data_IF_641681452071
#
_entry.id   IF_641681452071
#
_cell.length_a   1.000
_cell.length_b   1.000
_cell.length_c   1.000
_cell.angle_alpha   90.00
_cell.angle_beta   90.00
_cell.angle_gamma   90.00
#
_symmetry.space_group_name_H-M   'P 1'
#
loop_
_entity.id
_entity.type
_entity.pdbx_description
1 polymer ?
#
# COMPACT_ATOMS: atom_id res chain seq x y z
N UNK A 1 -1.74 5.86 -28.70
CA UNK A 1 -1.54 4.44 -28.89
C UNK A 1 -0.19 4.35 -29.42
N UNK A 2 1.15 4.54 -28.71
CA UNK A 2 2.54 4.41 -29.03
C UNK A 2 3.34 3.74 -27.76
N UNK A 3 3.96 1.90 -28.05
CA UNK A 3 4.45 1.54 -28.76
C UNK A 3 4.64 0.17 -27.79
N UNK A 4 4.98 -0.72 -28.68
CA UNK A 4 5.07 -2.14 -28.06
C UNK A 4 5.58 -1.65 -26.79
N UNK A 5 5.33 -2.61 -26.01
CA UNK A 5 5.61 -3.05 -23.90
C UNK A 5 7.06 -3.75 -24.64
N UNK A 6 8.16 -2.77 -24.11
CA UNK A 6 9.52 -3.65 -23.79
C UNK A 6 9.27 -4.58 -22.76
N UNK A 7 9.89 -5.87 -22.99
CA UNK A 7 9.54 -6.92 -22.16
C UNK A 7 10.67 -7.15 -21.33
N UNK A 8 10.60 -7.19 -19.99
CA UNK A 8 11.70 -7.69 -19.42
C UNK A 8 12.42 -8.51 -19.34
N UNK A 9 12.37 -9.90 -20.00
CA UNK A 9 12.79 -10.49 -20.75
C UNK A 9 14.27 -9.79 -22.20
N UNK A 10 13.99 -8.96 -22.44
CA UNK A 10 14.91 -7.99 -23.86
C UNK A 10 15.90 -7.49 -22.62
N UNK A 11 15.25 -6.66 -21.92
CA UNK A 11 16.45 -5.95 -20.67
C UNK A 11 17.02 -6.59 -19.61
N UNK A 12 16.71 -8.03 -19.54
CA UNK A 12 17.68 -8.84 -18.73
C UNK A 12 18.55 -9.26 -19.64
N UNK A 13 18.10 -9.50 -20.99
CA UNK A 13 19.75 -10.73 -22.18
C UNK A 13 20.27 -8.89 -22.52
N UNK A 14 19.69 -7.92 -22.41
CA UNK A 14 20.65 -6.49 -22.47
C UNK A 14 21.50 -6.01 -21.08
N UNK A 15 21.66 -6.78 -20.04
CA UNK A 15 22.35 -6.63 -19.09
C UNK A 15 23.28 -8.34 -18.78
N UNK A 16 23.33 -8.80 -19.53
CA UNK A 16 23.83 -10.25 -19.63
C UNK A 16 23.27 -10.94 -18.77
N UNK A 17 22.30 -11.10 -18.25
CA UNK A 17 21.16 -11.83 -17.42
C UNK A 17 20.38 -12.87 -17.58
N UNK A 18 21.11 -13.98 -17.99
CA UNK A 18 19.95 -15.15 -18.61
C UNK A 18 19.21 -15.78 -17.75
N UNK A 19 17.83 -16.56 -17.83
CA UNK A 19 17.20 -17.84 -17.47
C UNK A 19 18.33 -18.80 -17.49
N UNK A 20 18.26 -19.51 -16.31
CA UNK A 20 18.83 -20.87 -16.38
C UNK A 20 17.56 -22.19 -16.26
N UNK A 21 16.39 -21.68 -15.97
CA UNK A 21 15.20 -22.36 -16.28
C UNK A 21 14.07 -21.71 -16.84
N UNK A 22 12.94 -22.70 -17.75
CA UNK A 22 12.27 -22.32 -18.30
C UNK A 22 11.06 -22.90 -17.93
N UNK A 23 9.57 -22.93 -17.49
CA UNK A 23 8.52 -23.77 -18.09
C UNK A 23 7.31 -22.78 -18.30
N UNK A 24 6.82 -23.56 -19.93
CA UNK A 24 5.96 -22.15 -20.42
C UNK A 24 6.56 -20.78 -20.16
N UNK A 25 5.36 -19.50 -19.69
CA UNK A 25 6.10 -18.92 -19.45
C UNK A 25 6.61 -18.25 -18.59
N UNK A 26 6.83 -18.99 -17.86
CA UNK A 26 8.06 -18.67 -16.27
C UNK A 26 9.04 -18.92 -16.79
N UNK A 27 10.15 -18.06 -16.34
CA UNK A 27 11.73 -17.87 -16.23
C UNK A 27 12.25 -18.11 -15.04
N UNK A 28 12.93 -18.84 -15.10
CA UNK A 28 13.90 -18.73 -13.73
C UNK A 28 15.92 -18.21 -14.00
N UNK A 29 15.97 -17.65 -12.93
CA UNK A 29 17.47 -16.50 -13.06
C UNK A 29 18.07 -16.79 -11.50
N UNK A 30 19.40 -16.56 -11.55
CA UNK A 30 19.94 -16.02 -10.35
C UNK A 30 19.61 -14.76 -10.31
N UNK A 31 19.05 -14.62 -8.89
CA UNK A 31 19.19 -12.88 -8.30
C UNK A 31 19.84 -12.27 -8.98
N UNK A 32 19.92 -11.10 -9.37
CA UNK A 32 20.59 -10.12 -10.34
C UNK A 32 20.96 -9.08 -9.07
N UNK A 33 20.44 -9.07 -7.78
CA UNK A 33 20.87 -9.01 -6.33
C UNK A 33 21.63 -9.06 -6.33
N UNK A 34 22.11 -10.06 -5.77
CA UNK A 34 22.77 -11.10 -5.06
C UNK A 34 23.69 -11.93 -5.66
N UNK A 35 24.82 -12.46 -5.19
CA UNK A 35 25.47 -13.89 -5.86
C UNK A 35 24.85 -15.07 -4.70
N UNK A 36 24.19 -15.64 -5.83
CA UNK A 36 23.28 -17.14 -5.42
C UNK A 36 24.19 -18.40 -6.14
N UNK A 37 23.51 -19.48 -5.64
CA UNK A 37 23.89 -20.82 -6.82
C UNK A 37 22.59 -21.18 -6.91
N UNK A 38 21.44 -21.03 -6.55
CA UNK A 38 20.32 -21.85 -6.95
C UNK A 38 19.68 -20.57 -7.09
N UNK A 39 18.59 -20.61 -8.42
CA UNK A 39 17.80 -19.80 -9.19
C UNK A 39 16.25 -19.22 -8.23
N UNK A 40 16.00 -18.11 -7.63
CA UNK A 40 15.04 -17.63 -6.99
C UNK A 40 14.29 -16.45 -7.77
N UNK A 41 14.71 -16.10 -8.60
CA UNK A 41 14.60 -14.92 -9.30
C UNK A 41 13.34 -15.09 -10.41
N UNK A 42 12.22 -15.04 -10.76
CA UNK A 42 11.10 -15.56 -11.04
C UNK A 42 10.75 -14.42 -12.15
N UNK A 43 10.55 -14.64 -13.39
CA UNK A 43 9.83 -13.49 -13.87
C UNK A 43 8.75 -14.06 -14.95
N UNK A 44 7.57 -13.82 -15.32
CA UNK A 44 6.27 -14.24 -15.65
C UNK A 44 6.32 -13.28 -17.02
N UNK A 45 6.38 -13.94 -18.22
CA UNK A 45 6.88 -13.06 -19.90
C UNK A 45 5.40 -12.80 -20.07
N UNK A 46 4.48 -13.63 -19.33
CA UNK A 46 3.30 -13.17 -20.09
C UNK A 46 2.49 -12.13 -18.97
N UNK A 47 3.15 -11.79 -17.77
CA UNK A 47 3.05 -10.56 -17.42
C UNK A 47 3.36 -9.33 -17.33
N UNK A 48 4.53 -9.75 -17.84
CA UNK A 48 5.91 -8.74 -17.75
C UNK A 48 6.25 -8.36 -16.41
N UNK A 49 6.06 -9.33 -15.49
CA UNK A 49 6.47 -9.12 -13.90
C UNK A 49 7.72 -10.03 -13.65
N UNK A 50 8.42 -9.67 -12.06
CA UNK A 50 9.27 -10.34 -11.93
C UNK A 50 9.08 -10.65 -10.35
N UNK A 51 9.31 -11.69 -9.54
CA UNK A 51 9.41 -11.83 -8.34
C UNK A 51 10.92 -12.50 -7.78
N UNK A 52 11.26 -11.95 -6.86
CA UNK A 52 12.92 -12.38 -6.09
C UNK A 52 12.08 -13.38 -4.99
N UNK A 53 12.71 -14.74 -4.65
CA UNK A 53 11.79 -14.89 -3.52
C UNK A 53 12.62 -15.00 -2.61
N UNK A 54 14.39 -14.92 -2.46
CA UNK A 54 15.16 -14.62 -1.63
C UNK A 54 14.61 -13.13 -0.94
N UNK A 55 14.70 -12.32 -1.83
CA UNK A 55 14.34 -10.92 -1.24
C UNK A 55 12.83 -10.75 -0.69
N UNK A 56 11.55 -11.30 -0.95
CA UNK A 56 10.31 -11.05 -1.18
C UNK A 56 9.75 -10.17 -2.01
N UNK A 57 10.42 -9.59 -3.01
CA UNK A 57 10.93 -8.01 -3.84
C UNK A 57 10.25 -8.80 -5.22
N UNK A 58 9.18 -7.70 -5.86
CA UNK A 58 9.13 -8.38 -6.83
C UNK A 58 8.04 -6.92 -7.55
N UNK A 59 7.56 -6.78 -8.75
CA UNK A 59 7.35 -5.78 -9.65
C UNK A 59 7.49 -5.89 -11.29
N UNK A 60 7.13 -4.67 -11.60
CA UNK A 60 7.35 -4.05 -12.90
C UNK A 60 8.37 -4.16 -13.58
N UNK A 61 9.19 -4.11 -14.83
CA UNK A 61 10.38 -3.46 -15.76
C UNK A 61 10.76 -2.56 -14.83
N UNK A 62 10.23 -1.48 -14.43
CA UNK A 62 10.86 -0.06 -13.81
C UNK A 62 10.97 -0.39 -12.12
N UNK A 63 10.25 -0.86 -11.46
CA UNK A 63 10.73 -1.38 -10.28
C UNK A 63 12.51 -2.34 -10.48
N UNK A 64 12.41 -3.41 -11.39
CA UNK A 64 13.50 -3.61 -11.42
C UNK A 64 15.04 -2.99 -11.62
N UNK A 65 14.84 -2.07 -12.65
CA UNK A 65 15.35 -1.12 -13.26
C UNK A 65 15.94 -0.03 -11.99
N UNK A 66 15.23 0.04 -11.38
CA UNK A 66 15.00 1.36 -10.05
C UNK A 66 16.29 0.50 -9.28
N UNK A 67 16.18 -0.65 -8.93
CA UNK A 67 16.37 -1.31 -7.91
C UNK A 67 18.11 -2.31 -8.63
N UNK A 68 18.02 -2.51 -9.70
CA UNK A 68 19.23 -2.57 -10.01
C UNK A 68 20.84 -1.46 -10.71
N UNK A 69 19.82 -0.45 -10.95
CA UNK A 69 20.66 0.51 -11.52
C UNK A 69 20.84 1.49 -9.71
N UNK A 70 20.39 1.27 -8.52
CA UNK A 70 20.24 1.80 -7.63
C UNK A 70 19.74 3.44 -7.68
N UNK A 71 18.68 3.64 -8.43
CA UNK A 71 18.21 5.07 -8.95
C UNK A 71 16.79 5.02 -8.43
N UNK A 72 16.23 6.01 -8.26
CA UNK A 72 15.15 6.58 -8.02
C UNK A 72 13.94 6.04 -9.15
N UNK A 73 12.60 5.65 -8.73
CA UNK A 73 11.75 5.19 -10.13
C UNK A 73 11.58 6.12 -10.50
N UNK A 74 11.47 7.66 -10.37
CA UNK A 74 11.52 8.92 -10.92
C UNK A 74 12.40 8.92 -12.04
N UNK A 75 13.73 8.84 -11.53
CA UNK A 75 15.39 8.99 -12.63
C UNK A 75 15.23 7.44 -13.32
N UNK A 76 14.66 6.25 -13.12
CA UNK A 76 14.39 5.50 -14.03
C UNK A 76 13.50 5.98 -15.11
N UNK A 77 12.52 6.37 -14.92
CA UNK A 77 11.45 7.07 -15.74
C UNK A 77 12.49 7.75 -16.34
N UNK A 78 12.79 8.70 -16.07
CA UNK A 78 13.87 9.63 -16.69
C UNK A 78 14.67 9.28 -18.01
N UNK A 79 15.41 8.46 -17.46
CA UNK A 79 16.92 7.73 -18.14
C UNK A 79 16.01 6.90 -19.12
N UNK A 80 14.43 5.98 -18.93
CA UNK A 80 13.69 5.21 -19.93
C UNK A 80 13.25 6.96 -21.18
N UNK A 81 12.97 7.60 -20.81
CA UNK A 81 12.96 8.78 -21.80
C UNK A 81 13.91 9.69 -22.67
N UNK A 82 14.81 9.33 -21.84
CA UNK A 82 15.65 10.33 -22.42
C UNK A 82 17.26 9.50 -23.25
N UNK A 83 16.92 7.84 -22.73
CA UNK A 83 17.82 6.93 -23.56
C UNK A 83 16.76 6.13 -24.62
N UNK A 84 16.35 7.06 -25.50
CA UNK A 84 15.96 5.83 -26.88
C UNK A 84 17.00 4.94 -26.88
N UNK A 85 16.55 3.83 -26.93
CA UNK A 85 17.01 2.67 -27.22
C UNK A 85 16.84 2.36 -28.61
N UNK A 86 17.69 2.65 -29.59
CA UNK A 86 17.43 2.82 -31.00
C UNK A 86 15.88 1.85 -31.54
N UNK A 87 15.37 2.88 -31.93
CA UNK A 87 14.01 2.40 -32.55
C UNK A 87 13.33 3.49 -33.18
N UNK A 88 13.40 3.56 -34.63
CA UNK A 88 13.35 4.92 -35.12
C UNK A 88 12.41 5.93 -35.01
N UNK A 89 12.45 6.79 -35.36
CA UNK A 89 12.07 8.37 -35.00
C UNK A 89 10.76 7.96 -36.22
N UNK A 90 9.60 8.87 -36.14
CA UNK A 90 9.12 9.63 -36.94
C UNK A 90 8.09 10.45 -36.13
N UNK A 91 8.46 12.06 -36.31
CA UNK A 91 7.80 13.23 -36.50
C UNK A 91 6.71 13.89 -35.76
N UNK A 92 7.64 14.50 -34.65
CA UNK A 92 6.27 16.02 -34.07
C UNK A 92 5.02 15.91 -34.19
N UNK A 93 4.41 15.31 -32.99
CA UNK A 93 3.35 15.98 -32.67
C UNK A 93 3.73 16.57 -31.40
N UNK A 94 3.12 18.17 -30.79
CA UNK A 94 3.57 18.52 -29.94
C UNK A 94 2.76 18.07 -28.59
N UNK A 95 3.78 17.51 -27.44
CA UNK A 95 3.43 16.78 -26.34
C UNK A 95 3.47 17.63 -25.53
N UNK A 96 2.41 18.31 -24.96
CA UNK A 96 2.06 18.53 -24.00
C UNK A 96 1.89 17.97 -22.77
N UNK A 97 3.05 17.89 -21.57
CA UNK A 97 2.99 16.95 -20.78
C UNK A 97 2.14 16.02 -20.67
N UNK A 98 2.57 15.01 -20.46
CA UNK A 98 1.70 13.52 -20.50
C UNK A 98 2.36 12.96 -19.32
N UNK A 99 1.66 13.69 -17.98
CA UNK A 99 1.72 13.01 -16.78
C UNK A 99 1.20 11.78 -16.83
N UNK A 100 1.71 10.24 -16.94
CA UNK A 100 0.94 8.98 -17.09
C UNK A 100 0.74 8.81 -15.89
N UNK A 101 -0.23 9.18 -14.94
CA UNK A 101 -1.36 9.18 -14.46
C UNK A 101 -2.20 7.98 -14.89
N UNK A 102 -1.82 6.80 -13.82
CA UNK A 102 -3.33 6.10 -14.47
C UNK A 102 -4.50 6.81 -14.16
N UNK A 103 -5.47 7.09 -15.40
CA UNK A 103 -6.75 7.92 -15.42
C UNK A 103 -8.03 6.50 -14.37
N UNK A 104 -7.83 6.82 -13.14
CA UNK A 104 -8.69 6.60 -12.71
C UNK A 104 -9.77 7.93 -12.49
N UNK A 105 -11.18 7.56 -12.37
CA UNK A 105 -12.52 8.26 -12.26
C UNK A 105 -12.92 8.09 -11.15
N UNK A 106 -13.59 8.48 -10.27
CA UNK A 106 -14.27 8.24 -9.22
C UNK A 106 -16.06 8.42 -9.35
N UNK A 107 -16.93 7.31 -9.92
CA UNK A 107 -18.23 7.25 -10.33
C UNK A 107 -19.44 7.98 -9.72
N UNK A 108 -18.98 6.88 -8.25
CA UNK A 108 -20.11 7.34 -7.20
C UNK A 108 -19.39 6.85 -5.42
N UNK A 109 -20.03 7.79 -4.72
CA UNK A 109 -19.92 7.10 -3.37
C UNK A 109 -21.03 7.33 -3.28
N UNK A 110 -21.21 5.80 -2.20
CA UNK A 110 -22.50 5.43 -1.87
C UNK A 110 -22.53 4.52 -0.49
N UNK A 111 -23.72 4.37 0.07
CA UNK A 111 -23.44 3.54 1.31
C UNK A 111 -22.83 2.17 0.48
N UNK A 112 -22.24 1.53 1.62
CA UNK A 112 -22.27 0.16 1.57
C UNK A 112 -22.90 -0.75 1.39
N UNK A 113 -23.77 -1.51 0.53
CA UNK A 113 -24.81 -2.42 -0.39
C UNK A 113 -24.04 -3.52 -1.35
N UNK A 114 -23.17 -3.86 -1.56
CA UNK A 114 -22.67 -4.54 -2.43
C UNK A 114 -22.24 -5.65 -1.66
N UNK A 115 -23.13 -7.13 -2.30
CA UNK A 115 -22.83 -8.41 -1.82
C UNK A 115 -21.37 -8.94 -1.52
N UNK A 116 -20.73 -8.73 -2.64
CA UNK A 116 -19.28 -8.90 -2.42
C UNK A 116 -18.12 -8.17 -1.36
N UNK A 117 -18.69 -7.07 -1.41
CA UNK A 117 -17.83 -6.09 -0.01
C UNK A 117 -18.35 -6.53 1.37
N UNK A 118 -19.78 -7.02 1.73
CA UNK A 118 -20.10 -7.36 2.55
C UNK A 118 -19.45 -8.49 3.34
N UNK A 119 -19.30 -9.44 1.68
CA UNK A 119 -18.70 -10.99 2.75
C UNK A 119 -17.12 -10.56 2.61
N UNK A 120 -16.61 -9.58 2.12
CA UNK A 120 -15.21 -9.41 2.12
C UNK A 120 -15.37 -9.28 3.75
N UNK A 121 -16.01 -8.17 4.00
CA UNK A 121 -16.35 -7.49 5.55
C UNK A 121 -16.50 -8.61 6.73
N UNK A 122 -17.26 -9.41 6.22
CA UNK A 122 -17.58 -10.76 7.10
C UNK A 122 -16.39 -11.70 7.13
N UNK A 123 -15.75 -12.12 6.06
CA UNK A 123 -14.11 -12.65 6.49
C UNK A 123 -13.27 -12.01 6.95
N UNK A 124 -13.42 -10.85 6.77
CA UNK A 124 -12.69 -10.13 8.02
C UNK A 124 -13.22 -9.82 9.31
N UNK A 125 -13.63 -10.24 9.86
CA UNK A 125 -14.99 -10.08 11.05
C UNK A 125 -15.08 -8.47 11.02
N UNK A 126 -15.28 -7.62 10.46
CA UNK A 126 -15.33 -6.25 10.36
C UNK A 126 -16.84 -6.01 10.14
N UNK A 127 -17.72 -5.72 11.30
CA UNK A 127 -18.94 -5.72 11.21
C UNK A 127 -19.70 -4.56 10.71
N UNK A 128 -20.22 -4.90 9.77
CA UNK A 128 -20.76 -4.22 8.70
C UNK A 128 -21.53 -2.41 9.00
N UNK A 129 -22.04 -2.86 9.94
CA UNK A 129 -22.62 -1.70 10.67
C UNK A 129 -21.77 -0.31 11.61
N UNK A 130 -20.18 -0.39 11.98
CA UNK A 130 -18.95 -0.10 12.41
C UNK A 130 -18.73 0.53 11.10
N UNK A 131 -18.23 -0.30 9.91
CA UNK A 131 -17.71 -0.01 8.84
C UNK A 131 -18.44 1.23 8.43
N UNK A 132 -19.56 0.95 8.17
CA UNK A 132 -20.95 2.22 7.51
C UNK A 132 -20.73 3.79 7.80
N UNK A 133 -20.10 3.65 9.19
CA UNK A 133 -20.03 5.22 9.87
C UNK A 133 -19.02 5.63 9.41
N UNK A 134 -17.85 5.23 9.37
CA UNK A 134 -16.32 5.44 8.81
C UNK A 134 -16.02 5.27 7.12
N UNK A 135 -16.53 4.31 6.61
CA UNK A 135 -16.68 3.84 5.11
C UNK A 135 -17.82 3.94 4.31
N UNK A 136 -17.08 4.26 3.44
CA UNK A 136 -18.39 4.33 1.63
C UNK A 136 -17.70 3.05 0.56
N UNK A 137 -18.88 2.83 0.09
CA UNK A 137 -18.56 1.97 -1.39
C UNK A 137 -18.63 3.02 -1.88
N UNK A 138 -17.24 2.88 -3.06
CA UNK A 138 -17.00 3.84 -3.60
C UNK A 138 -16.35 3.01 -5.06
N UNK A 139 -17.68 3.07 -6.63
CA UNK A 139 -17.13 2.97 -7.24
C UNK A 139 -16.16 4.02 -8.52
N UNK A 140 -15.30 3.63 -9.08
CA UNK A 140 -14.67 4.18 -10.06
C UNK A 140 -14.14 3.06 -11.34
N UNK A 141 -13.51 4.16 -12.06
CA UNK A 141 -13.06 3.45 -13.39
C UNK A 141 -11.56 3.67 -13.01
N UNK A 142 -10.71 2.66 -13.75
CA UNK A 142 -9.55 2.71 -13.97
C UNK A 142 -8.82 1.97 -15.45
N UNK A 143 -8.64 2.79 -16.21
CA UNK A 143 -8.26 2.74 -17.62
C UNK A 143 -9.83 2.38 -18.33
N UNK A 144 -10.20 1.20 -18.62
CA UNK A 144 -11.42 0.80 -19.59
C UNK A 144 -12.40 0.10 -18.26
N UNK A 145 -11.90 -0.19 -17.32
CA UNK A 145 -12.58 -1.21 -16.30
C UNK A 145 -13.24 -0.12 -15.13
N UNK A 146 -14.28 -0.56 -14.64
CA UNK A 146 -15.29 -0.44 -13.48
C UNK A 146 -14.69 -1.65 -12.34
N UNK A 147 -14.85 -0.32 -11.25
CA UNK A 147 -14.43 -1.18 -10.27
C UNK A 147 -15.38 -0.45 -9.17
N UNK A 148 -15.21 -1.83 -7.87
CA UNK A 148 -15.86 -1.22 -6.58
C UNK A 148 -15.00 -1.37 -5.02
N UNK A 149 -15.01 -0.94 -4.16
CA UNK A 149 -14.43 -1.14 -2.88
C UNK A 149 -14.84 -0.20 -1.70
N UNK A 150 -14.32 -0.63 -0.65
CA UNK A 150 -14.40 -0.02 0.88
C UNK A 150 -13.63 0.90 0.43
N UNK A 151 -13.75 2.01 0.69
CA UNK A 151 -13.15 3.63 0.76
C UNK A 151 -13.20 4.00 2.33
N UNK A 152 -12.26 4.41 2.61
CA UNK A 152 -11.68 5.29 3.85
C UNK A 152 -11.33 6.57 3.44
N UNK A 153 -11.66 7.44 3.88
CA UNK A 153 -11.57 8.87 3.79
C UNK A 153 -10.28 9.27 4.56
N UNK A 154 -9.09 9.70 4.38
CA UNK A 154 -8.39 11.11 4.82
C UNK A 154 -8.57 12.57 4.72
N UNK A 155 -7.12 12.73 5.73
CA UNK A 155 -7.85 14.44 5.68
C UNK A 155 -7.23 15.05 4.13
N UNK A 156 -7.19 15.00 3.11
CA UNK A 156 -6.69 15.45 2.01
C UNK A 156 -7.58 15.23 0.67
N UNK A 157 -8.81 14.50 1.29
CA UNK A 157 -10.02 14.15 0.33
C UNK A 157 -9.33 13.26 -0.58
N UNK A 158 -8.38 12.15 -0.27
CA UNK A 158 -8.12 10.91 -0.73
C UNK A 158 -8.57 9.93 -0.18
N UNK A 159 -8.69 8.65 -0.58
CA UNK A 159 -9.29 7.36 -0.44
C UNK A 159 -8.48 6.32 -0.13
N UNK A 160 -8.43 5.49 1.17
CA UNK A 160 -7.87 4.25 1.26
C UNK A 160 -8.88 3.22 0.78
N UNK A 161 -8.63 2.59 -0.18
CA UNK A 161 -10.11 1.83 -1.12
C UNK A 161 -8.81 0.24 -0.76
N UNK A 162 -9.93 -0.68 -0.63
CA UNK A 162 -10.05 -1.81 0.01
C UNK A 162 -10.93 -2.88 -0.48
N UNK A 163 -10.65 -4.55 -1.20
CA UNK A 163 -11.74 -5.23 -1.60
C UNK A 163 -10.76 -5.96 -1.41
N UNK A 164 -11.40 -7.54 -1.29
CA UNK A 164 -10.36 -8.94 -1.58
C UNK A 164 -9.12 -8.84 -2.30
N UNK A 165 -9.37 -8.58 -3.47
CA UNK A 165 -8.25 -8.14 -4.79
C UNK A 165 -7.47 -6.88 -4.40
N UNK A 166 -7.86 -5.65 -4.28
CA UNK A 166 -7.09 -4.32 -3.93
C UNK A 166 -7.11 -4.20 -2.58
N UNK A 167 -5.90 -3.36 -2.40
CA UNK A 167 -5.44 -2.50 -1.40
C UNK A 167 -4.44 -1.43 -1.76
N UNK A 168 -5.39 0.06 -1.84
CA UNK A 168 -4.86 0.89 -2.72
C UNK A 168 -5.31 2.65 -2.35
N UNK A 169 -4.96 3.62 -2.74
CA UNK A 169 -5.19 4.79 -2.39
C UNK A 169 -5.48 5.77 -3.80
N UNK A 170 -6.65 6.43 -3.94
CA UNK A 170 -7.26 6.79 -4.64
C UNK A 170 -6.86 8.51 -4.37
N UNK A 171 -6.78 9.50 -5.20
CA UNK A 171 -6.38 11.29 -4.97
C UNK A 171 -5.15 11.22 -4.31
N UNK A 172 -5.03 11.14 -3.18
CA UNK A 172 -3.64 11.12 -2.14
C UNK A 172 -3.86 10.62 -1.18
N UNK A 173 -2.49 9.87 -1.23
CA UNK A 173 -2.05 9.10 0.67
C UNK A 173 -2.33 10.13 1.31
N UNK A 174 -2.15 9.91 2.44
CA UNK A 174 -2.71 10.52 3.54
C UNK A 174 -2.55 10.22 5.00
N UNK A 175 -3.15 10.36 5.86
CA UNK A 175 -3.53 10.53 7.56
C UNK A 175 -4.87 10.71 7.47
N UNK A 176 -5.89 10.17 8.80
CA UNK A 176 -7.12 10.20 8.67
C UNK A 176 -7.68 10.41 10.33
N UNK A 177 -7.62 11.89 10.34
CA UNK A 177 -7.45 12.39 12.12
C UNK A 177 -8.75 12.39 12.20
N UNK A 178 -9.60 11.80 13.14
CA UNK A 178 -11.45 11.54 14.00
C UNK A 178 -10.64 12.29 14.97
N UNK A 179 -11.71 13.74 15.05
CA UNK A 179 -11.26 14.25 16.37
C UNK A 179 -12.81 13.91 17.17
N UNK A 180 -13.14 13.52 18.51
CA UNK A 180 -13.61 13.49 19.83
C UNK A 180 -13.59 14.64 20.60
N UNK A 181 -12.58 15.61 20.13
CA UNK A 181 -11.99 16.44 21.34
C UNK A 181 -11.39 16.15 22.75
N UNK A 182 -10.53 15.14 22.34
CA UNK A 182 -10.16 14.48 23.67
C UNK A 182 -8.62 14.89 23.88
N UNK A 183 -7.83 14.72 24.95
CA UNK A 183 -6.35 14.97 25.26
C UNK A 183 -5.65 13.88 24.79
N UNK A 184 -6.05 12.54 24.74
CA UNK A 184 -6.04 11.04 24.37
C UNK A 184 -5.82 10.97 23.03
N UNK A 185 -4.82 10.14 22.25
CA UNK A 185 -4.81 10.13 21.29
C UNK A 185 -4.48 8.09 21.13
N UNK A 186 -5.38 7.69 20.17
CA UNK A 186 -5.12 5.79 19.69
C UNK A 186 -4.72 6.20 18.15
N UNK A 187 -3.43 5.18 18.06
CA UNK A 187 -3.04 5.57 16.63
C UNK A 187 -3.07 3.88 15.98
N UNK A 188 -3.34 3.91 14.74
CA UNK A 188 -3.63 3.09 14.07
C UNK A 188 -2.67 2.43 12.74
N UNK A 189 -2.19 1.91 11.93
CA UNK A 189 -1.42 1.84 10.73
C UNK A 189 -2.59 1.92 9.57
N UNK A 190 -3.47 0.88 9.96
CA UNK A 190 -4.62 0.88 9.17
C UNK A 190 -5.96 1.12 9.70
N UNK A 191 -7.08 1.71 8.68
CA UNK A 191 -8.69 1.83 9.05
C UNK A 191 -9.22 0.21 9.56
N UNK A 192 -8.38 -0.67 8.89
CA UNK A 192 -9.58 -2.40 9.58
C UNK A 192 -9.18 -2.09 11.10
N UNK A 193 -7.37 -2.50 10.91
CA UNK A 193 -7.55 -2.38 12.90
C UNK A 193 -8.39 -0.94 13.75
N UNK A 194 -8.32 0.31 13.35
CA UNK A 194 -9.24 1.09 13.63
C UNK A 194 -10.67 0.48 13.93
N UNK A 195 -11.21 -0.02 12.54
CA UNK A 195 -12.40 -0.71 12.87
C UNK A 195 -12.74 -2.14 13.97
N UNK A 196 -11.22 -2.51 14.10
CA UNK A 196 -11.71 -4.13 14.82
C UNK A 196 -11.78 -3.18 16.24
N UNK A 197 -10.81 -2.47 16.63
CA UNK A 197 -10.09 -2.04 17.74
C UNK A 197 -11.94 -1.27 18.53
N UNK A 198 -12.37 -0.70 17.80
CA UNK A 198 -14.19 -0.09 18.00
C UNK A 198 -15.13 -1.02 18.41
N UNK A 199 -15.06 -2.41 17.13
CA UNK A 199 -15.68 -3.45 17.73
C UNK A 199 -15.26 -4.30 18.80
N UNK A 200 -13.94 -4.17 19.34
CA UNK A 200 -13.95 -4.75 20.63
C UNK A 200 -14.08 -3.89 21.53
N UNK A 201 -14.08 -2.40 21.75
CA UNK A 201 -14.09 -1.13 22.81
C UNK A 201 -15.05 0.03 22.01
N UNK A 202 -16.30 -0.94 22.52
CA UNK A 202 -17.25 0.33 21.25
C UNK A 202 -17.72 1.50 21.81
N UNK A 203 -17.40 1.56 23.87
CA UNK A 203 -17.42 2.54 24.36
C UNK A 203 -16.52 4.06 24.34
N UNK A 204 -15.20 3.20 23.71
CA UNK A 204 -14.13 4.34 23.45
C UNK A 204 -13.85 5.10 22.00
N UNK A 205 -15.19 4.94 21.26
CA UNK A 205 -15.35 5.80 19.65
C UNK A 205 -15.66 7.25 20.13
N UNK A 206 -16.04 7.43 21.43
CA UNK A 206 -16.09 8.76 21.40
C UNK A 206 -15.36 9.53 22.55
N UNK A 207 -14.30 8.50 23.28
CA UNK A 207 -13.52 8.95 24.68
C UNK A 207 -12.42 9.03 24.47
N UNK A 208 -11.99 8.83 22.61
CA UNK A 208 -10.63 9.57 22.55
C UNK A 208 -10.41 10.01 20.86
N UNK A 209 -9.40 11.24 20.60
CA UNK A 209 -9.66 10.90 18.81
C UNK A 209 -8.52 9.83 18.88
N UNK A 210 -8.47 9.54 17.49
CA UNK A 210 -7.83 8.75 16.46
C UNK A 210 -7.31 8.92 15.43
N UNK A 211 -5.88 8.48 15.43
CA UNK A 211 -5.41 9.13 14.35
C UNK A 211 -5.24 7.29 13.22
N UNK A 212 -5.30 7.44 11.92
CA UNK A 212 -5.23 6.39 11.67
C UNK A 212 -4.26 6.80 10.45
N UNK A 213 -3.00 5.47 10.13
CA UNK A 213 -2.10 6.57 9.72
C UNK A 213 -1.89 6.30 7.84
N UNK A 214 -3.37 5.14 7.90
CA UNK A 214 -2.90 4.62 6.31
C UNK A 214 -1.59 4.30 5.31
N UNK A 215 -0.51 4.34 6.17
CA UNK A 215 0.63 3.65 6.04
C UNK A 215 1.73 3.89 6.88
N UNK A 216 2.38 3.42 7.68
CA UNK A 216 3.49 3.79 8.83
C UNK A 216 4.41 4.58 7.83
N UNK A 217 4.85 5.38 6.66
CA UNK A 217 5.47 5.78 6.10
C UNK A 217 5.17 7.35 6.17
N UNK A 218 4.11 7.12 6.56
CA UNK A 218 3.30 8.44 6.94
C UNK A 218 3.31 9.02 8.46
N UNK A 219 3.83 8.52 9.17
CA UNK A 219 4.31 8.91 10.97
C UNK A 219 5.16 10.10 10.98
N UNK A 220 6.19 9.78 10.70
CA UNK A 220 7.24 11.36 10.45
C UNK A 220 6.75 12.62 10.12
N UNK A 221 6.00 12.48 8.80
CA UNK A 221 5.82 13.55 8.40
C UNK A 221 4.72 14.15 9.69
N UNK A 222 3.79 13.72 10.00
CA UNK A 222 2.70 14.29 10.93
C UNK A 222 3.17 13.90 12.91
N UNK A 223 4.17 13.93 12.99
CA UNK A 223 4.79 13.81 13.96
C UNK A 223 4.26 15.28 14.93
N UNK A 224 4.17 16.15 14.53
CA UNK A 224 3.54 17.34 15.22
C UNK A 224 2.36 17.53 15.93
N UNK A 225 1.36 16.71 14.68
CA UNK A 225 -0.23 16.45 15.56
C UNK A 225 0.07 15.63 16.69
N UNK A 226 0.81 15.33 17.30
CA UNK A 226 1.04 14.47 18.56
C UNK A 226 1.22 15.21 19.55
N UNK A 227 2.28 16.21 19.42
CA UNK A 227 2.32 17.40 20.07
C UNK A 227 1.40 17.78 21.15
N UNK A 228 0.45 17.84 20.57
CA UNK A 228 -1.51 18.67 21.35
C UNK A 228 -2.01 17.63 22.58
N UNK A 229 -1.05 16.06 22.53
CA UNK A 229 -1.85 15.36 22.74
C UNK A 229 -1.17 14.72 24.49
N UNK A 230 -1.77 14.52 25.78
CA UNK A 230 -1.31 14.51 26.62
C UNK A 230 -0.75 12.89 26.81
N UNK A 231 -1.41 12.03 26.39
CA UNK A 231 -1.13 10.85 26.22
C UNK A 231 -1.47 9.74 24.84
N UNK A 232 -0.76 9.47 24.62
CA UNK A 232 -0.31 8.40 23.05
C UNK A 232 -0.40 7.05 23.46
N UNK A 233 -1.23 6.24 22.95
CA UNK A 233 -1.76 4.53 22.60
C UNK A 233 -1.65 4.39 21.38
N UNK A 234 -0.61 3.22 20.71
CA UNK A 234 -0.04 2.98 19.64
C UNK A 234 -0.83 1.56 19.35
N UNK A 235 -1.30 1.63 18.61
CA UNK A 235 -1.89 -0.23 18.13
C UNK A 235 -1.48 -0.20 16.78
N UNK A 236 0.02 -0.45 16.36
CA UNK A 236 0.80 -1.52 14.85
C UNK A 236 0.80 -2.59 14.63
N UNK A 237 1.28 -2.65 13.74
CA UNK A 237 1.69 -4.36 13.05
C UNK A 237 3.11 -4.77 13.83
N UNK A 238 3.14 -6.26 14.54
CA UNK A 238 4.00 -6.62 15.35
C UNK A 238 5.10 -6.92 14.74
N UNK A 239 5.31 -6.70 13.11
CA UNK A 239 6.04 -6.68 12.57
C UNK A 239 7.56 -5.35 13.19
N UNK A 240 9.00 -5.80 12.60
CA UNK A 240 9.96 -4.89 12.45
C UNK A 240 9.59 -3.16 12.60
N UNK A 241 9.03 -3.21 10.75
CA UNK A 241 8.35 -1.80 11.71
C UNK A 241 7.60 -1.48 11.98
N UNK A 242 6.51 -1.66 12.58
CA UNK A 242 5.65 -1.29 13.37
C UNK A 242 6.32 -1.44 15.07
N UNK A 243 6.93 -1.92 15.30
CA UNK A 243 7.81 -1.91 16.20
C UNK A 243 8.60 -1.03 16.62
N UNK A 244 9.47 -0.08 15.14
CA UNK A 244 10.40 0.58 14.82
C UNK A 244 9.96 1.76 15.19
N UNK A 245 8.60 1.92 14.74
CA UNK A 245 7.65 3.07 14.40
C UNK A 245 7.29 3.52 16.17
N UNK A 246 6.93 2.40 16.79
CA UNK A 246 6.90 2.72 17.98
C UNK A 246 7.66 3.24 18.74
N UNK A 247 9.23 2.45 18.51
CA UNK A 247 10.37 3.06 19.06
C UNK A 247 10.74 4.68 18.72
N UNK A 248 10.57 5.05 17.63
CA UNK A 248 10.69 6.08 17.15
C UNK A 248 9.49 7.24 18.15
N UNK A 249 8.40 6.70 18.30
CA UNK A 249 7.65 7.62 18.90
C UNK A 249 7.81 8.17 20.49
N UNK A 250 8.50 6.95 21.37
CA UNK A 250 8.83 6.91 22.31
C UNK A 250 10.15 7.68 22.68
N UNK A 251 11.33 7.59 21.73
CA UNK A 251 12.29 8.37 21.44
C UNK A 251 11.69 9.84 21.55
N UNK A 252 11.03 10.52 20.80
CA UNK A 252 10.40 11.89 20.55
C UNK A 252 9.55 12.24 21.48
N UNK A 253 8.84 11.31 21.98
CA UNK A 253 7.81 12.16 23.28
C UNK A 253 7.58 11.40 24.11
N UNK A 254 8.43 10.48 24.74
CA UNK A 254 9.06 9.99 25.83
C UNK A 254 7.60 9.48 26.76
N UNK A 255 7.48 9.79 28.09
CA UNK A 255 6.68 8.25 28.92
C UNK A 255 5.15 8.74 28.31
N UNK A 256 5.15 10.13 27.41
CA UNK A 256 3.61 9.85 26.50
C UNK A 256 2.90 8.56 26.17
N UNK A 257 4.24 7.99 25.30
CA UNK A 257 3.79 7.15 24.49
C UNK A 257 3.63 5.55 25.66
N UNK A 258 2.28 4.92 25.12
CA UNK A 258 2.43 3.34 25.41
C UNK A 258 2.43 2.83 24.43
N UNK A 259 3.09 1.79 24.59
CA UNK A 259 2.89 0.70 23.23
C UNK A 259 1.76 -0.44 23.65
N UNK A 260 0.45 -0.59 22.93
CA UNK A 260 -0.83 -1.29 22.98
C UNK A 260 -0.41 -2.84 22.53
N UNK A 261 0.49 -2.49 21.41
CA UNK A 261 0.30 -3.69 20.05
C UNK A 261 0.29 -5.04 21.03
N UNK A 262 1.02 -5.07 22.38
CA UNK A 262 1.02 -6.32 23.25
C UNK A 262 -0.36 -7.31 23.04
N UNK A 263 -1.26 -6.58 23.44
CA UNK A 263 -2.52 -6.41 23.30
C UNK A 263 -2.84 -8.08 22.31
N UNK A 264 -2.11 -8.16 21.16
CA UNK A 264 -2.38 -9.21 20.22
C UNK A 264 -1.14 -9.28 19.76
N UNK A 265 -0.12 -10.13 20.63
CA UNK A 265 1.27 -10.51 20.61
C UNK A 265 1.18 -11.19 19.90
N UNK A 266 0.78 -12.02 19.67
CA UNK A 266 0.48 -13.47 18.46
C UNK A 266 0.24 -13.36 17.50
N UNK A 267 -0.54 -12.20 16.87
CA UNK A 267 -1.26 -11.99 15.37
C UNK A 267 -0.22 -10.57 15.12
N UNK A 268 -0.16 -10.68 13.42
CA UNK A 268 0.27 -9.76 12.92
C UNK A 268 -0.59 -8.10 13.22
N UNK A 269 -1.76 -8.08 13.25
CA UNK A 269 -2.22 -6.97 13.48
C UNK A 269 -3.66 -7.22 14.51
N UNK A 270 -4.34 -5.84 14.61
CA UNK A 270 -5.68 -6.14 15.28
C UNK A 270 -7.29 -6.79 14.36
N UNK A 271 -6.58 -6.59 13.20
CA UNK A 271 -7.48 -7.55 12.64
C UNK A 271 -7.44 -8.42 12.27
N UNK A 272 -6.26 -9.19 12.54
CA UNK A 272 -5.82 -10.83 12.13
C UNK A 272 -6.21 -11.42 14.05
N UNK A 273 -5.91 -10.45 14.62
CA UNK A 273 -6.57 -11.24 16.15
C UNK A 273 -7.97 -11.30 16.12
N UNK A 274 -8.91 -10.02 15.57
CA UNK A 274 -10.09 -10.54 15.33
C UNK A 274 -10.50 -11.68 14.73
N UNK A 275 -9.97 -11.72 13.62
CA UNK A 275 -10.17 -13.24 12.47
C UNK A 275 -10.52 -14.52 13.32
N UNK A 276 -9.09 -14.33 14.15
CA UNK A 276 -8.76 -15.95 14.58
C UNK A 276 -9.21 -15.99 16.11
N UNK A 277 -9.70 -14.87 16.86
CA UNK A 277 -10.30 -15.08 18.13
C UNK A 277 -11.26 -14.66 18.74
N UNK A 278 -12.33 -14.41 17.95
CA UNK A 278 -13.73 -13.78 17.51
C UNK A 278 -14.36 -14.59 16.54
#
# INVERSE_FOLDING_TARGET
MINEQIKMMDYLAQKDIYPISSKQNVFWFLSPFRNEKTASFKVDNSTNRFYDFGEGFGGTLIDLISKLENISIIETIQKFNENSFSFQKQNDFHIEKIQTKNEYKILELKEISSFPLIQYLEERKLPLEIVKRYCKEIHYKLNQKTYYAIAFPNNENGYEIRNKYVKMCLVKKDISLIKNNQNQLKIFESWSDFISYLFLFPTDEFLYDFLILNSIALLRKNIELRNKYEKIETYFDQDDTGKSATNFLKTELKDKVKDDSNFYKNYKDLNEFLIFEK
#
